data_IF_685174542366
#
_entry.id   IF_685174542366
#
_cell.length_a   1.000
_cell.length_b   1.000
_cell.length_c   1.000
_cell.angle_alpha   90.00
_cell.angle_beta   90.00
_cell.angle_gamma   90.00
#
_symmetry.space_group_name_H-M   'P 1'
#
loop_
_entity.id
_entity.type
_entity.pdbx_description
1 polymer ?
#
# COMPACT_ATOMS: atom_id res chain seq x y z
N UNK A 1 -12.44 -19.94 59.24
CA UNK A 1 -13.15 -21.34 58.67
C UNK A 1 -12.61 -21.13 57.07
N UNK A 2 -11.65 -21.66 56.67
CA UNK A 2 -11.18 -21.66 55.17
C UNK A 2 -10.54 -22.77 54.79
N UNK A 3 -11.10 -23.98 54.37
CA UNK A 3 -11.06 -25.18 54.36
C UNK A 3 -12.39 -26.48 53.91
N UNK A 4 -13.15 -25.75 53.09
CA UNK A 4 -14.49 -26.43 52.68
C UNK A 4 -15.11 -25.69 52.04
N UNK A 5 -15.44 -26.12 50.67
CA UNK A 5 -16.57 -25.86 49.52
C UNK A 5 -17.57 -24.79 50.18
N UNK A 6 -18.35 -24.15 49.40
CA UNK A 6 -19.09 -23.25 49.66
C UNK A 6 -20.52 -24.21 49.28
N UNK A 7 -21.14 -24.03 50.18
CA UNK A 7 -22.53 -24.98 49.43
C UNK A 7 -23.16 -24.40 48.52
N UNK A 8 -23.62 -25.52 47.60
CA UNK A 8 -24.10 -24.76 46.33
C UNK A 8 -25.63 -25.94 46.44
N UNK A 9 -26.64 -25.03 45.25
CA UNK A 9 -27.86 -25.21 45.48
C UNK A 9 -28.50 -25.56 43.71
N UNK A 10 -28.76 -26.53 43.48
CA UNK A 10 -29.00 -26.58 41.86
C UNK A 10 -31.20 -25.51 41.85
N UNK A 11 -31.14 -24.53 40.90
CA UNK A 11 -32.35 -24.06 40.71
C UNK A 11 -32.56 -24.06 39.35
N UNK A 12 -33.99 -23.99 39.20
CA UNK A 12 -34.67 -24.31 37.94
C UNK A 12 -35.18 -22.59 37.88
N UNK A 13 -34.98 -21.87 36.54
CA UNK A 13 -35.03 -20.99 36.29
C UNK A 13 -36.45 -20.88 35.09
N UNK A 14 -37.65 -20.07 35.24
CA UNK A 14 -38.71 -19.98 34.11
C UNK A 14 -38.58 -18.55 34.01
N UNK A 15 -38.07 -18.42 32.49
CA UNK A 15 -37.50 -17.31 31.67
C UNK A 15 -38.94 -16.77 30.54
N UNK A 16 -39.94 -15.80 31.10
CA UNK A 16 -40.63 -15.30 29.45
C UNK A 16 -39.42 -15.20 28.76
N UNK A 17 -40.27 -14.93 27.51
CA UNK A 17 -39.70 -14.63 26.14
C UNK A 17 -39.46 -13.08 25.92
N UNK A 18 -39.56 -12.17 26.84
CA UNK A 18 -40.17 -10.63 26.61
C UNK A 18 -39.14 -10.49 27.80
N UNK A 19 -38.77 -10.80 28.60
CA UNK A 19 -37.80 -10.69 30.07
C UNK A 19 -36.27 -11.64 30.04
N UNK A 20 -36.33 -11.91 28.93
CA UNK A 20 -34.97 -13.64 28.95
C UNK A 20 -33.57 -12.71 28.86
N UNK A 21 -33.82 -11.40 27.97
CA UNK A 21 -32.68 -10.56 28.19
C UNK A 21 -31.75 -10.30 29.67
N UNK A 22 -33.44 -8.98 30.16
CA UNK A 22 -32.54 -8.65 31.59
C UNK A 22 -32.41 -9.38 32.49
N UNK A 23 -33.19 -10.33 31.99
CA UNK A 23 -32.75 -11.18 33.80
C UNK A 23 -31.78 -12.04 33.72
N UNK A 24 -31.15 -12.45 32.52
CA UNK A 24 -29.64 -12.95 32.37
C UNK A 24 -28.27 -12.38 32.30
N UNK A 25 -28.72 -10.37 31.80
CA UNK A 25 -28.02 -9.16 32.15
C UNK A 25 -27.56 -9.73 33.32
N UNK A 26 -28.67 -9.10 34.08
CA UNK A 26 -28.86 -9.27 35.70
C UNK A 26 -27.39 -9.94 36.84
N UNK A 27 -28.43 -11.13 35.83
CA UNK A 27 -27.54 -12.18 37.03
C UNK A 27 -26.47 -12.55 36.63
N UNK A 28 -26.07 -11.78 35.18
CA UNK A 28 -24.23 -11.98 34.51
C UNK A 28 -23.64 -11.07 35.31
N UNK A 29 -24.08 -9.77 35.59
CA UNK A 29 -23.66 -8.79 36.62
C UNK A 29 -23.38 -8.98 38.05
N UNK A 30 -24.21 -10.14 38.54
CA UNK A 30 -24.25 -10.72 39.99
C UNK A 30 -22.75 -11.84 40.18
N UNK A 31 -22.51 -12.37 39.03
CA UNK A 31 -21.64 -13.45 38.51
C UNK A 31 -21.34 -14.50 39.39
N UNK A 32 -22.77 -14.85 40.32
CA UNK A 32 -23.05 -16.18 40.85
C UNK A 32 -23.36 -17.04 40.57
N UNK A 33 -23.33 -17.64 39.30
CA UNK A 33 -24.58 -18.38 38.45
C UNK A 33 -24.00 -19.32 37.75
N UNK A 34 -23.51 -20.82 37.45
CA UNK A 34 -23.27 -21.36 36.62
C UNK A 34 -24.47 -22.02 35.72
N UNK A 35 -24.25 -22.06 34.64
CA UNK A 35 -25.58 -22.37 33.65
C UNK A 35 -25.01 -23.87 33.33
N UNK A 36 -25.98 -24.69 33.45
CA UNK A 36 -25.77 -26.53 32.59
C UNK A 36 -26.52 -26.20 31.40
N UNK A 37 -25.53 -27.08 30.61
CA UNK A 37 -25.98 -27.40 29.08
C UNK A 37 -27.08 -28.47 29.08
N UNK A 38 -28.90 -27.51 29.22
CA UNK A 38 -29.89 -28.62 28.86
C UNK A 38 -29.78 -29.60 27.63
N UNK A 39 -28.86 -29.14 26.76
CA UNK A 39 -28.68 -29.31 25.26
C UNK A 39 -27.98 -29.63 24.61
N UNK A 40 -27.29 -30.68 24.96
CA UNK A 40 -26.09 -31.75 24.76
C UNK A 40 -26.02 -32.13 23.27
N UNK A 41 -26.98 -32.45 22.84
CA UNK A 41 -27.29 -33.78 22.09
C UNK A 41 -27.98 -32.67 20.50
N UNK A 42 -27.66 -31.20 21.15
CA UNK A 42 -28.34 -30.44 19.26
C UNK A 42 -26.88 -29.57 19.57
N UNK A 43 -26.88 -29.93 18.39
CA UNK A 43 -25.64 -28.94 17.10
C UNK A 43 -25.46 -27.30 17.54
N UNK A 44 -24.23 -26.63 18.18
CA UNK A 44 -24.13 -25.26 18.12
C UNK A 44 -24.76 -24.44 17.47
N UNK A 45 -24.82 -24.92 15.95
CA UNK A 45 -25.54 -23.95 15.09
C UNK A 45 -27.63 -24.53 14.60
N UNK A 46 -27.96 -24.66 15.75
CA UNK A 46 -29.37 -25.25 15.89
C UNK A 46 -30.09 -24.68 16.37
N UNK A 47 -29.11 -24.49 17.50
CA UNK A 47 -29.54 -23.37 18.72
C UNK A 47 -30.21 -21.75 18.21
N UNK A 48 -31.19 -21.69 19.27
CA UNK A 48 -31.73 -20.54 19.24
C UNK A 48 -31.43 -19.10 18.76
N UNK A 49 -29.95 -18.91 19.13
CA UNK A 49 -29.50 -18.04 19.59
C UNK A 49 -28.23 -17.44 18.53
N UNK A 50 -28.40 -18.02 17.58
CA UNK A 50 -26.85 -18.23 16.62
C UNK A 50 -26.81 -17.05 15.59
N UNK A 51 -28.21 -16.62 15.13
CA UNK A 51 -28.01 -15.76 14.46
C UNK A 51 -27.19 -13.98 15.29
N UNK A 52 -27.70 -13.89 16.76
CA UNK A 52 -27.63 -12.96 17.43
C UNK A 52 -25.42 -13.24 17.96
N UNK A 53 -25.41 -14.89 17.99
CA UNK A 53 -23.82 -15.07 18.27
C UNK A 53 -23.08 -14.30 17.10
N UNK A 54 -23.57 -14.89 15.87
CA UNK A 54 -22.84 -14.62 14.85
C UNK A 54 -22.90 -13.12 14.35
N UNK A 55 -24.14 -12.16 14.91
CA UNK A 55 -23.75 -10.74 14.72
C UNK A 55 -22.44 -10.04 15.80
N UNK A 56 -22.45 -10.51 17.41
CA UNK A 56 -21.58 -10.38 17.63
C UNK A 56 -20.19 -10.56 16.91
N UNK A 57 -20.04 -11.85 16.99
CA UNK A 57 -18.61 -12.29 16.12
C UNK A 57 -18.07 -11.79 14.64
N UNK A 58 -18.92 -10.85 14.10
CA UNK A 58 -18.77 -10.06 13.46
C UNK A 58 -18.54 -8.51 13.38
N UNK A 59 -18.77 -7.99 14.69
CA UNK A 59 -18.77 -6.76 15.39
C UNK A 59 -17.65 -6.63 16.02
N UNK A 60 -17.05 -8.25 16.84
CA UNK A 60 -15.40 -7.71 17.42
C UNK A 60 -14.95 -8.24 16.30
N UNK A 61 -14.92 -8.64 15.18
CA UNK A 61 -13.83 -9.22 13.69
C UNK A 61 -14.02 -7.44 13.56
N UNK A 62 -14.60 -6.79 13.23
CA UNK A 62 -14.53 -4.75 12.95
C UNK A 62 -13.62 -4.16 13.69
N UNK A 63 -14.34 -4.33 15.33
CA UNK A 63 -13.20 -3.86 16.64
C UNK A 63 -11.71 -4.10 16.16
N UNK A 64 -12.01 -5.62 16.29
CA UNK A 64 -10.51 -5.83 15.73
C UNK A 64 -9.62 -4.83 14.53
N UNK A 65 -10.58 -5.10 13.57
CA UNK A 65 -9.73 -4.08 12.56
C UNK A 65 -9.45 -2.73 13.15
N UNK A 66 -10.49 -2.15 13.63
CA UNK A 66 -10.69 -0.75 13.79
C UNK A 66 -9.01 -0.21 15.19
N UNK A 67 -9.37 -1.54 15.89
CA UNK A 67 -8.00 -1.62 17.05
C UNK A 67 -6.48 -1.61 16.29
N UNK A 68 -6.43 -2.56 15.30
CA UNK A 68 -5.22 -2.77 14.60
C UNK A 68 -4.76 -0.95 13.86
N UNK A 69 -5.99 -0.56 13.00
CA UNK A 69 -5.92 0.77 12.41
C UNK A 69 -5.42 1.88 13.02
N UNK A 70 -6.18 2.04 14.65
CA UNK A 70 -5.56 2.83 15.64
C UNK A 70 -4.23 2.71 16.23
N UNK A 71 -4.04 1.47 16.44
CA UNK A 71 -2.10 1.19 16.70
C UNK A 71 -1.34 1.10 15.47
N UNK A 72 -1.71 1.07 14.75
CA UNK A 72 -0.63 1.75 13.23
C UNK A 72 -0.61 3.24 13.13
N UNK A 73 -1.80 3.60 13.56
CA UNK A 73 -1.92 5.31 13.77
C UNK A 73 -1.17 5.63 14.76
N UNK A 74 -0.64 5.16 16.06
CA UNK A 74 -0.16 5.02 17.30
C UNK A 74 -0.73 6.32 18.01
N UNK A 75 -2.27 5.84 17.91
CA UNK A 75 -3.52 7.02 18.92
C UNK A 75 -3.60 6.09 19.85
N UNK A 76 -3.12 6.75 21.37
CA UNK A 76 -3.72 5.84 22.14
C UNK A 76 -4.74 5.90 22.61
N UNK A 77 -5.10 4.62 22.83
CA UNK A 77 -6.61 4.58 23.85
C UNK A 77 -6.68 4.71 25.28
N UNK A 78 -7.59 5.25 25.63
CA UNK A 78 -7.96 5.54 26.93
C UNK A 78 -8.26 4.26 27.56
N UNK A 79 -7.66 3.90 28.83
CA UNK A 79 -8.05 2.95 29.57
C UNK A 79 -9.15 3.28 30.36
N UNK A 80 -10.01 3.27 30.43
CA UNK A 80 -11.20 2.75 31.41
C UNK A 80 -11.36 1.72 32.18
N UNK A 81 -11.76 2.38 33.53
CA UNK A 81 -11.37 0.91 34.37
C UNK A 81 -12.61 -0.16 34.97
N UNK A 82 -13.52 0.72 34.78
CA UNK A 82 -14.93 0.18 34.61
C UNK A 82 -15.17 -0.83 33.43
N UNK A 83 -15.73 -1.90 33.08
CA UNK A 83 -16.81 -2.60 32.77
C UNK A 83 -17.95 -1.89 32.06
N UNK A 84 -18.38 -1.53 31.13
CA UNK A 84 -19.81 -0.71 31.03
C UNK A 84 -20.91 -2.07 31.59
N UNK A 85 -22.21 -1.28 32.09
CA UNK A 85 -23.27 -2.18 32.34
C UNK A 85 -23.67 -2.80 30.56
N UNK A 86 -24.15 -4.25 30.72
CA UNK A 86 -24.51 -4.90 29.33
C UNK A 86 -25.63 -3.86 28.82
N UNK A 87 -25.49 -3.29 27.33
CA UNK A 87 -26.48 -2.89 26.33
C UNK A 87 -27.76 -3.51 26.04
N UNK A 88 -28.63 -2.56 26.08
CA UNK A 88 -30.09 -3.50 25.80
C UNK A 88 -29.49 -3.91 24.29
N UNK A 89 -30.38 -4.71 23.99
CA UNK A 89 -30.57 -5.43 22.17
C UNK A 89 -30.95 -4.52 21.48
N UNK A 90 -31.56 -3.43 21.95
CA UNK A 90 -31.93 -1.86 21.01
C UNK A 90 -30.30 -1.62 20.46
N UNK A 91 -29.45 -1.18 21.49
CA UNK A 91 -28.17 -0.87 21.08
C UNK A 91 -27.59 -1.14 20.83
N UNK A 92 -27.46 -2.85 20.67
CA UNK A 92 -26.34 -3.39 20.17
C UNK A 92 -26.50 -3.50 18.70
N UNK A 93 -28.23 -2.91 17.92
CA UNK A 93 -28.60 -2.90 17.27
C UNK A 93 -27.43 -1.95 15.86
N UNK A 94 -27.60 -0.79 16.62
CA UNK A 94 -27.26 0.62 17.02
C UNK A 94 -25.84 0.83 16.69
N UNK A 95 -25.21 0.28 17.51
CA UNK A 95 -23.82 0.10 17.09
C UNK A 95 -23.14 -0.78 16.48
N UNK A 96 -24.26 -1.98 15.68
CA UNK A 96 -23.76 -2.58 14.89
C UNK A 96 -23.66 -2.14 13.47
N UNK A 97 -24.73 -1.32 13.31
CA UNK A 97 -24.77 -0.01 11.96
C UNK A 97 -23.52 0.97 11.94
N UNK A 98 -23.05 0.98 13.06
CA UNK A 98 -22.63 2.44 13.69
C UNK A 98 -20.91 1.66 12.80
N UNK A 99 -20.57 0.36 13.42
CA UNK A 99 -19.60 -0.39 13.54
C UNK A 99 -19.16 -0.54 11.83
N UNK A 100 -20.77 -0.65 11.16
CA UNK A 100 -20.39 -1.36 9.56
C UNK A 100 -19.88 -0.01 8.91
N UNK A 101 -20.11 0.89 9.47
CA UNK A 101 -20.73 2.64 8.79
C UNK A 101 -18.94 2.14 8.82
N UNK A 102 -18.49 2.61 9.91
CA UNK A 102 -16.81 2.97 10.24
C UNK A 102 -16.22 2.18 9.38
N UNK A 103 -16.20 0.97 9.40
CA UNK A 103 -15.65 -0.21 8.55
C UNK A 103 -15.36 0.28 7.28
N UNK A 104 -16.63 0.92 6.32
CA UNK A 104 -16.76 0.76 5.19
C UNK A 104 -15.40 2.38 5.08
N UNK A 105 -15.85 3.34 6.02
CA UNK A 105 -15.14 4.89 5.96
C UNK A 105 -13.80 4.74 5.89
N UNK A 106 -13.76 3.57 6.96
CA UNK A 106 -11.98 3.65 7.71
C UNK A 106 -11.34 2.85 6.01
N UNK A 107 -11.69 1.84 5.65
CA UNK A 107 -11.22 1.03 4.84
C UNK A 107 -11.23 1.85 2.74
N UNK A 108 -12.32 2.59 2.79
CA UNK A 108 -12.46 3.36 1.50
C UNK A 108 -11.34 4.21 1.72
N UNK A 109 -10.97 5.16 2.92
CA UNK A 109 -10.01 5.83 3.26
C UNK A 109 -8.57 5.35 3.39
N UNK A 110 -8.29 4.27 3.80
CA UNK A 110 -7.44 3.90 3.84
C UNK A 110 -6.96 3.52 2.19
N UNK A 111 -7.53 3.05 1.52
CA UNK A 111 -7.27 2.52 0.14
C UNK A 111 -7.06 3.94 -0.80
N UNK A 112 -7.76 4.85 -0.70
CA UNK A 112 -7.33 6.43 -0.93
C UNK A 112 -6.05 6.64 -1.02
N UNK A 113 -5.50 6.78 0.55
CA UNK A 113 -4.52 7.10 1.23
C UNK A 113 -3.10 6.27 0.74
N UNK A 114 -3.48 5.27 0.23
CA UNK A 114 -2.25 4.38 -0.16
C UNK A 114 -2.32 4.49 -1.88
N UNK A 115 -3.58 4.77 -2.68
CA UNK A 115 -3.40 5.06 -3.88
C UNK A 115 -2.86 6.64 -3.83
N UNK A 116 -3.40 7.85 -3.00
CA UNK A 116 -2.24 9.21 -3.45
C UNK A 116 -1.19 9.10 -3.05
N UNK A 117 -0.46 8.11 -1.74
CA UNK A 117 1.13 7.60 -2.00
C UNK A 117 1.46 7.01 -2.95
N UNK A 118 1.37 6.11 -3.82
CA UNK A 118 2.16 5.89 -4.97
C UNK A 118 2.07 7.13 -5.92
N UNK A 119 0.43 7.08 -6.41
CA UNK A 119 0.48 8.61 -7.41
C UNK A 119 1.92 9.59 -6.85
N UNK A 120 1.58 10.06 -5.35
CA UNK A 120 2.73 11.05 -5.19
C UNK A 120 4.19 10.60 -5.60
N UNK A 121 4.51 9.02 -4.91
CA UNK A 121 5.86 9.23 -5.35
C UNK A 121 6.38 9.13 -6.76
N UNK A 122 4.81 8.23 -7.83
CA UNK A 122 5.74 8.70 -9.46
C UNK A 122 5.71 9.76 -9.91
N UNK A 123 4.41 10.82 -9.35
CA UNK A 123 4.99 12.10 -9.71
C UNK A 123 6.44 12.72 -9.22
N UNK A 124 6.75 12.29 -8.41
CA UNK A 124 7.61 13.06 -7.36
C UNK A 124 8.87 12.45 -8.54
N UNK A 125 9.15 10.89 -8.89
CA UNK A 125 10.21 10.53 -9.74
C UNK A 125 10.21 11.27 -10.82
N UNK A 126 8.86 11.16 -11.81
CA UNK A 126 9.26 12.04 -12.61
C UNK A 126 9.32 13.81 -12.68
N UNK A 127 9.18 14.13 -11.84
CA UNK A 127 9.53 15.19 -11.55
C UNK A 127 11.41 15.59 -11.63
N UNK A 128 11.75 14.91 -10.65
CA UNK A 128 12.87 14.49 -10.83
C UNK A 128 13.86 14.20 -12.11
N UNK A 129 13.21 12.90 -12.92
CA UNK A 129 13.43 12.64 -13.91
C UNK A 129 13.40 13.99 -15.47
N UNK A 130 12.64 14.79 -15.33
CA UNK A 130 12.37 15.96 -15.90
C UNK A 130 13.51 16.78 -15.84
N UNK A 131 13.38 17.11 -14.38
CA UNK A 131 14.84 18.30 -14.58
C UNK A 131 15.85 17.90 -14.80
N UNK A 132 16.34 16.93 -14.29
CA UNK A 132 17.70 16.16 -14.68
C UNK A 132 17.79 16.17 -16.25
N UNK A 133 16.85 15.97 -16.96
CA UNK A 133 16.36 15.45 -18.62
C UNK A 133 16.92 17.46 -19.11
N UNK A 134 16.68 17.65 -18.75
CA UNK A 134 16.24 19.11 -19.21
C UNK A 134 17.86 19.95 -18.91
N UNK A 135 18.56 19.21 -17.52
CA UNK A 135 20.16 20.14 -17.42
C UNK A 135 21.06 19.13 -18.69
N UNK A 136 20.55 17.91 -19.03
CA UNK A 136 21.52 16.95 -20.09
C UNK A 136 21.25 17.64 -21.56
N UNK A 137 19.93 17.71 -21.29
CA UNK A 137 19.27 18.23 -22.82
C UNK A 137 20.36 19.78 -23.06
N UNK A 138 20.13 20.59 -21.83
CA UNK A 138 21.08 22.10 -22.43
C UNK A 138 22.19 21.82 -22.28
N UNK A 139 23.10 20.71 -21.77
CA UNK A 139 24.09 20.91 -21.72
C UNK A 139 24.79 20.34 -23.38
N UNK A 140 24.02 19.74 -23.49
CA UNK A 140 24.42 19.24 -25.14
C UNK A 140 24.59 20.14 -26.54
N UNK A 141 23.26 20.96 -26.14
CA UNK A 141 23.05 22.11 -26.83
C UNK A 141 24.10 23.30 -27.10
N UNK A 142 24.81 23.30 -25.66
CA UNK A 142 26.19 24.26 -25.69
C UNK A 142 27.52 23.27 -25.88
N UNK A 143 27.30 22.20 -26.60
CA UNK A 143 28.43 21.60 -27.57
C UNK A 143 28.04 21.32 -29.21
N UNK A 144 27.30 22.01 -29.55
CA UNK A 144 26.41 21.95 -30.89
C UNK A 144 27.11 23.78 -31.27
N UNK A 145 27.10 24.69 -30.63
CA UNK A 145 28.15 26.02 -31.10
C UNK A 145 29.79 25.39 -31.76
N UNK A 146 29.06 24.59 -32.81
CA UNK A 146 30.58 24.65 -33.80
C UNK A 146 30.36 26.25 -34.65
N UNK A 147 31.87 27.07 -34.62
CA UNK A 147 32.28 27.89 -35.33
C UNK A 147 31.56 27.99 -36.66
N UNK A 148 30.97 28.94 -37.03
CA UNK A 148 30.99 29.17 -38.26
C UNK A 148 32.20 29.19 -38.90
N UNK A 149 33.03 28.57 -39.57
CA UNK A 149 33.81 28.96 -40.36
C UNK A 149 33.98 28.73 -41.95
N UNK A 150 34.18 29.75 -42.54
CA UNK A 150 34.05 30.21 -44.20
C UNK A 150 34.99 29.09 -44.98
N UNK A 151 34.29 28.54 -45.83
CA UNK A 151 34.71 28.36 -47.37
C UNK A 151 36.02 28.05 -47.84
N UNK A 152 36.53 27.10 -48.52
CA UNK A 152 37.66 26.41 -48.55
C UNK A 152 37.87 25.02 -49.27
N UNK A 153 37.49 24.72 -50.86
CA UNK A 153 38.04 23.47 -51.09
C UNK A 153 38.49 22.57 -50.81
N UNK A 154 38.16 21.36 -51.36
CA UNK A 154 38.77 20.26 -51.64
C UNK A 154 39.43 19.07 -51.21
N UNK A 155 38.90 17.71 -51.08
CA UNK A 155 39.12 16.78 -51.59
C UNK A 155 38.94 15.99 -49.88
N UNK A 156 37.86 14.83 -49.99
CA UNK A 156 38.03 13.50 -49.02
C UNK A 156 37.70 13.51 -47.52
N UNK A 157 36.44 13.56 -47.17
CA UNK A 157 36.13 12.24 -46.59
C UNK A 157 34.55 12.39 -46.50
N UNK A 158 33.98 11.22 -47.04
CA UNK A 158 33.02 11.17 -47.07
C UNK A 158 32.36 10.47 -45.68
N UNK A 159 31.65 10.86 -44.91
CA UNK A 159 31.19 10.10 -43.69
C UNK A 159 30.00 10.30 -42.55
N UNK A 160 29.87 11.83 -42.88
CA UNK A 160 28.64 12.50 -42.34
C UNK A 160 28.25 13.48 -42.23
N UNK A 161 27.76 13.77 -43.71
CA UNK A 161 27.04 15.01 -44.04
C UNK A 161 25.59 14.26 -44.30
N UNK A 162 24.92 14.66 -43.57
CA UNK A 162 23.05 14.35 -43.55
C UNK A 162 22.69 13.58 -44.27
N UNK A 163 22.72 12.07 -42.92
CA UNK A 163 21.01 10.99 -42.79
C UNK A 163 20.05 11.95 -42.13
N UNK A 164 18.88 12.52 -42.24
CA UNK A 164 18.02 12.88 -41.63
C UNK A 164 17.21 11.74 -40.86
N UNK A 165 18.37 11.27 -39.91
CA UNK A 165 17.96 10.39 -38.65
C UNK A 165 17.25 11.10 -37.92
N UNK A 166 16.30 11.13 -37.82
CA UNK A 166 15.70 11.49 -36.67
C UNK A 166 16.40 10.97 -35.10
N UNK A 167 16.58 12.09 -34.42
CA UNK A 167 17.46 11.71 -33.17
C UNK A 167 16.38 11.03 -32.19
N UNK A 168 16.09 9.84 -31.38
CA UNK A 168 15.71 9.47 -30.79
C UNK A 168 16.20 9.96 -29.11
N UNK A 169 15.18 10.27 -28.13
CA UNK A 169 15.88 10.20 -26.88
C UNK A 169 14.54 8.96 -25.93
N UNK A 170 15.27 8.56 -25.12
CA UNK A 170 14.57 7.70 -24.13
C UNK A 170 15.23 7.97 -22.41
N UNK A 171 14.14 8.51 -21.63
CA UNK A 171 14.72 8.86 -20.22
C UNK A 171 14.13 7.70 -19.21
N UNK A 172 14.59 7.15 -18.11
CA UNK A 172 13.79 6.47 -16.94
C UNK A 172 14.58 6.64 -15.94
N UNK A 173 14.44 5.83 -14.87
CA UNK A 173 15.02 5.73 -13.36
C UNK A 173 15.73 4.53 -13.43
N UNK A 174 16.41 4.47 -13.29
CA UNK A 174 17.11 2.85 -12.72
C UNK A 174 17.61 3.00 -11.48
N UNK A 175 17.96 1.94 -10.54
CA UNK A 175 18.14 1.47 -9.18
C UNK A 175 19.89 1.16 -9.89
N UNK A 176 20.88 1.95 -8.74
CA UNK A 176 22.27 2.03 -9.13
C UNK A 176 22.77 0.75 -9.33
N UNK A 177 22.34 0.11 -8.77
CA UNK A 177 23.13 -1.28 -8.49
C UNK A 177 22.78 -2.35 -9.85
N UNK A 178 21.90 -1.80 -10.69
CA UNK A 178 21.75 -2.47 -11.78
C UNK A 178 22.17 -1.88 -13.39
N UNK A 179 22.71 -0.44 -12.86
CA UNK A 179 23.31 0.19 -13.81
C UNK A 179 23.94 -0.31 -14.57
N UNK A 180 24.83 -1.07 -14.01
CA UNK A 180 26.12 -1.69 -15.16
C UNK A 180 25.84 -2.89 -15.79
N UNK A 181 24.74 -3.83 -15.68
CA UNK A 181 24.09 -4.76 -16.14
C UNK A 181 23.18 -4.26 -16.92
N UNK A 182 22.30 -3.00 -17.33
CA UNK A 182 22.07 -2.34 -18.17
C UNK A 182 22.74 -1.69 -19.52
N UNK A 183 23.77 -1.21 -18.90
CA UNK A 183 24.78 -0.49 -19.67
C UNK A 183 25.48 -1.71 -20.71
N UNK A 184 26.17 -2.54 -19.72
CA UNK A 184 25.88 -4.09 -20.81
C UNK A 184 25.28 -4.49 -21.88
N UNK A 185 24.11 -4.40 -21.39
CA UNK A 185 22.70 -5.22 -22.38
C UNK A 185 22.59 -4.04 -23.06
N UNK A 186 22.79 -2.95 -23.39
CA UNK A 186 22.07 -2.20 -23.97
C UNK A 186 23.65 -1.69 -25.52
N UNK A 187 24.73 -1.82 -24.66
CA UNK A 187 26.22 -1.91 -25.90
C UNK A 187 25.88 -3.36 -26.35
N UNK A 188 25.84 -4.43 -26.23
CA UNK A 188 25.42 -5.99 -26.77
C UNK A 188 24.21 -5.59 -27.55
N UNK A 189 23.21 -5.16 -27.54
CA UNK A 189 21.99 -4.94 -27.82
C UNK A 189 22.26 -4.25 -29.15
N UNK A 190 22.92 -2.80 -28.80
CA UNK A 190 22.43 -1.68 -29.98
C UNK A 190 23.90 -1.36 -30.16
N UNK A 191 25.09 -2.30 -30.36
CA UNK A 191 26.42 -2.07 -31.08
C UNK A 191 27.47 -0.77 -31.14
N UNK A 192 26.51 -0.35 -30.22
CA UNK A 192 27.33 1.62 -30.55
C UNK A 192 25.95 2.85 -30.81
N UNK A 193 25.02 2.13 -31.56
CA UNK A 193 23.74 2.96 -31.48
C UNK A 193 23.34 3.63 -31.03
N UNK A 194 24.16 3.87 -29.66
CA UNK A 194 23.41 4.32 -28.55
C UNK A 194 23.91 5.13 -27.57
N UNK A 195 23.69 6.59 -27.31
CA UNK A 195 24.88 7.48 -26.22
C UNK A 195 23.74 7.01 -24.97
N UNK A 196 24.35 6.60 -23.92
CA UNK A 196 24.01 6.77 -22.38
C UNK A 196 24.48 7.47 -22.01
N UNK A 197 24.00 8.19 -21.32
CA UNK A 197 24.21 9.43 -19.95
C UNK A 197 23.47 9.23 -18.99
N UNK A 198 23.84 9.51 -17.80
CA UNK A 198 23.33 9.35 -16.29
C UNK A 198 23.67 9.99 -15.59
N UNK A 199 22.77 10.92 -14.32
CA UNK A 199 22.80 11.49 -13.25
C UNK A 199 22.44 10.70 -11.97
N UNK A 200 23.71 10.85 -10.89
CA UNK A 200 22.69 10.49 -9.51
C UNK A 200 21.43 11.16 -9.49
N UNK A 201 20.58 11.03 -8.65
CA UNK A 201 19.24 11.60 -7.84
C UNK A 201 19.82 11.91 -6.51
N UNK A 202 20.59 13.21 -5.94
CA UNK A 202 20.85 13.14 -4.71
C UNK A 202 20.03 12.97 -3.53
N UNK A 203 18.45 12.84 -3.95
CA UNK A 203 17.30 12.06 -3.09
C UNK A 203 17.28 10.48 -2.89
N UNK A 204 17.62 9.87 -2.13
CA UNK A 204 17.41 8.43 -1.49
C UNK A 204 15.51 8.46 -1.99
N UNK A 205 15.18 7.93 -3.21
CA UNK A 205 13.77 7.76 -3.32
C UNK A 205 13.34 5.87 -2.75
N UNK A 206 12.51 6.00 -2.42
CA UNK A 206 12.38 4.59 -1.67
C UNK A 206 11.21 4.29 -2.90
N UNK A 207 11.93 2.91 -3.12
CA UNK A 207 11.37 2.01 -4.19
C UNK A 207 9.71 1.81 -4.22
N UNK A 208 8.93 2.16 -5.85
CA UNK A 208 7.82 2.07 -5.50
C UNK A 208 7.20 0.83 -5.34
N UNK A 209 8.10 -0.10 -5.42
CA UNK A 209 7.90 -1.63 -5.40
C UNK A 209 7.82 -2.57 -4.17
N UNK A 210 9.63 -2.04 -3.64
CA UNK A 210 9.70 -2.52 -2.36
C UNK A 210 10.01 -1.63 -1.25
N UNK A 211 10.10 -0.58 -1.13
CA UNK A 211 9.70 0.39 -0.45
C UNK A 211 11.02 0.76 0.30
N UNK A 212 12.19 -0.03 -0.28
CA UNK A 212 13.38 0.24 0.12
C UNK A 212 14.26 1.49 -0.82
N UNK A 213 14.74 2.54 0.38
CA UNK A 213 15.60 3.48 0.39
C UNK A 213 16.73 3.18 -0.74
N UNK A 214 16.49 3.19 -1.83
CA UNK A 214 17.29 3.08 -2.75
C UNK A 214 18.25 4.26 -3.18
N UNK A 215 19.75 4.45 -3.76
CA UNK A 215 20.11 5.42 -4.64
C UNK A 215 19.39 4.79 -5.99
N UNK A 216 18.51 6.06 -6.43
CA UNK A 216 18.01 5.85 -7.79
C UNK A 216 18.98 6.79 -8.78
N UNK A 217 19.53 6.36 -9.91
CA UNK A 217 19.98 7.42 -11.27
C UNK A 217 18.85 7.44 -12.36
N UNK A 218 18.72 8.76 -12.97
CA UNK A 218 18.26 9.09 -14.05
C UNK A 218 19.48 8.89 -15.16
N UNK A 219 18.88 8.29 -16.33
CA UNK A 219 19.33 8.30 -17.41
C UNK A 219 18.74 8.21 -18.62
N UNK A 220 19.30 8.93 -19.41
CA UNK A 220 19.03 9.22 -21.01
C UNK A 220 19.87 8.49 -22.02
N UNK A 221 18.93 7.88 -22.58
CA UNK A 221 19.59 7.21 -23.66
C UNK A 221 19.38 8.25 -25.54
N UNK A 222 20.62 8.52 -26.01
CA UNK A 222 20.08 8.80 -27.18
C UNK A 222 20.32 7.33 -28.28
N UNK A 223 19.61 7.72 -29.18
CA UNK A 223 19.42 6.71 -30.31
C UNK A 223 19.14 6.87 -31.91
N UNK A 224 19.57 6.12 -32.68
CA UNK A 224 19.42 6.80 -33.92
C UNK A 224 18.83 5.63 -34.26
N UNK A 225 17.25 5.81 -35.34
CA UNK A 225 16.72 4.84 -35.95
C UNK A 225 15.53 4.46 -35.26
N UNK A 226 14.44 3.88 -35.74
CA UNK A 226 13.01 3.44 -34.85
C UNK A 226 13.57 1.73 -35.03
N UNK A 227 14.13 1.21 -35.20
CA UNK A 227 14.72 -0.55 -34.93
C UNK A 227 15.81 -0.47 -33.40
N UNK A 228 16.24 0.76 -33.81
CA UNK A 228 16.87 0.72 -32.37
C UNK A 228 16.17 1.31 -31.41
N UNK A 229 15.11 1.98 -31.65
CA UNK A 229 14.03 2.41 -30.61
C UNK A 229 13.18 1.15 -29.62
N UNK A 230 12.89 0.17 -30.36
CA UNK A 230 11.84 -0.85 -30.15
C UNK A 230 12.97 -1.69 -29.25
N UNK A 231 14.45 -1.58 -29.79
CA UNK A 231 15.06 -2.81 -29.04
C UNK A 231 15.45 -2.01 -27.42
N UNK A 232 15.40 -1.00 -27.65
CA UNK A 232 15.97 0.15 -26.41
C UNK A 232 14.64 0.29 -25.95
N UNK A 233 13.21 0.23 -25.67
CA UNK A 233 12.20 0.32 -25.44
C UNK A 233 12.04 -1.47 -24.61
N UNK A 234 12.11 -2.36 -25.31
CA UNK A 234 12.40 -3.64 -24.29
C UNK A 234 13.27 -4.06 -23.42
N UNK A 235 14.57 -3.12 -23.45
CA UNK A 235 15.49 -3.45 -22.59
C UNK A 235 15.10 -2.29 -21.14
N UNK A 236 14.72 -1.02 -21.50
CA UNK A 236 13.69 -0.65 -20.29
C UNK A 236 12.36 -1.51 -19.55
N UNK A 237 11.65 -1.53 -20.76
CA UNK A 237 10.49 -2.46 -19.83
C UNK A 237 11.02 -3.97 -19.44
#
# INVERSE_FOLDING_TARGET
MVFRSEEMCLVQLFLQSGSEYDCISELGELGLVEFRDLNPSVSSFQRRFVSEIKRCEEMERILGYLLREIQKAKIAIPREDDGPLAPPPRQVLEIMEQLQRLEMELSEVAKNKEKLQRNLRELTEYTHMLKITRTFIHSRSRYEEFPTVETGSVTGCTGMQRLGAKLGFISGLIQRVKVEAFERMLWRVCKGYTILSYAEVDESLADLDTGEIGKSVVFLISFWGDQIRQKVQKICD
#
